data_IF_426949311188
#
_entry.id   IF_426949311188
#
_cell.length_a   1.000
_cell.length_b   1.000
_cell.length_c   1.000
_cell.angle_alpha   90.00
_cell.angle_beta   90.00
_cell.angle_gamma   90.00
#
_symmetry.space_group_name_H-M   'P 1'
#
loop_
_entity.id
_entity.type
_entity.pdbx_description
1 polymer ?
#
# COMPACT_ATOMS: atom_id res chain seq x y z
N UNK A 1 21.62 60.31 11.06
CA UNK A 1 20.52 59.69 10.12
C UNK A 1 20.61 58.27 10.77
N UNK A 2 19.86 57.78 11.34
CA UNK A 2 18.81 56.25 11.86
C UNK A 2 18.85 55.65 10.99
N UNK A 3 19.13 54.60 10.48
CA UNK A 3 18.50 54.08 9.66
C UNK A 3 17.53 52.93 10.36
N UNK A 4 16.30 53.06 10.06
CA UNK A 4 15.08 52.06 10.89
C UNK A 4 15.01 50.87 9.93
N UNK A 5 15.68 50.01 10.57
CA UNK A 5 15.55 48.50 9.98
C UNK A 5 14.24 47.76 10.59
N UNK A 6 13.19 48.36 9.87
CA UNK A 6 11.57 47.53 9.84
C UNK A 6 12.11 46.69 9.30
N UNK A 7 11.85 45.25 10.06
CA UNK A 7 12.25 43.76 9.63
C UNK A 7 10.49 43.60 9.64
N UNK A 8 10.45 43.41 8.35
CA UNK A 8 8.19 43.28 8.13
C UNK A 8 8.61 41.80 8.88
N UNK A 9 7.49 41.57 8.94
CA UNK A 9 7.07 40.03 10.08
C UNK A 9 7.09 39.19 8.76
N UNK A 10 7.72 38.53 8.95
CA UNK A 10 7.33 37.35 7.42
C UNK A 10 5.60 36.70 7.76
N UNK A 11 5.09 36.89 6.29
CA UNK A 11 4.00 36.33 6.74
C UNK A 11 3.69 35.01 7.40
N UNK A 12 2.94 34.50 8.33
CA UNK A 12 3.00 33.26 9.30
C UNK A 12 2.53 32.26 8.15
N UNK A 13 3.61 31.42 7.68
CA UNK A 13 3.42 30.38 7.03
C UNK A 13 2.43 29.60 7.35
N UNK A 14 1.13 29.21 7.27
CA UNK A 14 0.41 28.09 7.93
C UNK A 14 0.96 27.18 8.22
N UNK A 15 1.31 26.59 9.00
CA UNK A 15 1.71 25.63 9.60
C UNK A 15 0.95 23.74 9.17
N UNK A 16 1.61 22.94 8.52
CA UNK A 16 0.68 21.45 8.26
C UNK A 16 -0.17 21.32 9.65
N UNK A 17 0.48 21.73 10.91
CA UNK A 17 -0.32 21.55 11.87
C UNK A 17 -1.44 22.10 12.16
N UNK A 18 -1.65 23.22 11.46
CA UNK A 18 -2.83 24.50 11.85
C UNK A 18 -4.19 23.93 10.60
N UNK A 19 -3.32 23.12 9.28
CA UNK A 19 -4.24 22.77 8.67
C UNK A 19 -5.09 21.92 9.31
N UNK A 20 -4.28 20.87 9.80
CA UNK A 20 -5.03 19.09 10.44
C UNK A 20 -5.97 19.88 11.42
N UNK A 21 -5.58 21.21 12.52
CA UNK A 21 -6.36 21.57 13.47
C UNK A 21 -7.49 22.06 12.98
N UNK A 22 -7.85 22.91 11.72
CA UNK A 22 -8.32 23.39 11.31
C UNK A 22 -9.59 22.63 10.74
N UNK A 23 -8.90 21.38 9.93
CA UNK A 23 -9.75 20.66 9.58
C UNK A 23 -10.61 20.02 10.45
N UNK A 24 -9.92 19.38 11.56
CA UNK A 24 -10.86 19.06 12.28
C UNK A 24 -11.61 19.84 13.63
N UNK A 25 -11.66 21.41 13.61
CA UNK A 25 -12.59 22.11 13.78
C UNK A 25 -13.67 22.13 12.83
N UNK A 26 -13.36 22.14 11.95
CA UNK A 26 -14.60 22.13 10.86
C UNK A 26 -15.35 20.99 10.88
N UNK A 27 -14.58 20.05 10.79
CA UNK A 27 -15.79 18.73 11.07
C UNK A 27 -16.29 18.63 12.58
N UNK A 28 -15.69 19.14 13.03
CA UNK A 28 -16.51 19.55 14.61
C UNK A 28 -18.12 20.60 14.25
N UNK A 29 -17.55 21.47 13.65
CA UNK A 29 -18.14 22.60 14.15
C UNK A 29 -19.71 22.02 12.59
N UNK A 30 -19.43 21.31 11.66
CA UNK A 30 -20.03 20.88 10.58
C UNK A 30 -21.07 19.70 11.78
N UNK A 31 -20.16 19.13 12.40
CA UNK A 31 -21.44 18.29 13.34
C UNK A 31 -22.25 19.07 14.51
N UNK A 32 -21.44 19.94 14.54
CA UNK A 32 -22.73 21.18 15.38
C UNK A 32 -23.53 21.24 14.53
N UNK A 33 -23.12 21.64 13.71
CA UNK A 33 -24.69 22.12 12.42
C UNK A 33 -25.45 20.83 12.60
N UNK A 34 -25.22 19.84 12.15
CA UNK A 34 -25.60 18.99 11.70
C UNK A 34 -26.94 18.40 13.10
N UNK A 35 -26.22 18.55 13.93
CA UNK A 35 -26.75 18.33 15.60
C UNK A 35 -28.06 19.37 15.57
N UNK A 36 -27.95 20.96 15.48
CA UNK A 36 -29.01 21.95 16.01
C UNK A 36 -30.23 21.44 14.89
N UNK A 37 -29.57 21.09 13.63
CA UNK A 37 -30.74 21.06 12.03
C UNK A 37 -31.22 19.76 12.70
N UNK A 38 -30.70 18.40 13.50
CA UNK A 38 -31.52 17.28 13.82
C UNK A 38 -32.63 17.58 14.51
N UNK A 39 -31.86 18.50 15.62
CA UNK A 39 -33.28 18.81 17.08
C UNK A 39 -34.02 19.97 16.20
N UNK A 40 -33.37 20.74 15.30
CA UNK A 40 -34.78 21.70 15.06
C UNK A 40 -35.98 20.86 13.90
N UNK A 41 -35.21 19.99 13.25
CA UNK A 41 -35.65 19.14 12.40
C UNK A 41 -36.96 18.13 13.08
N UNK A 42 -36.31 17.31 14.26
CA UNK A 42 -37.23 16.63 15.45
C UNK A 42 -38.43 17.56 15.87
N UNK A 43 -37.74 18.73 16.21
CA UNK A 43 -38.67 19.62 17.11
C UNK A 43 -40.20 20.01 15.91
N UNK A 44 -39.77 20.67 14.95
CA UNK A 44 -40.86 20.86 13.43
C UNK A 44 -41.44 19.60 13.10
N UNK A 45 -40.96 18.71 13.17
CA UNK A 45 -41.76 16.95 13.03
C UNK A 45 -42.89 16.74 14.14
N UNK A 46 -42.41 17.18 15.41
CA UNK A 46 -43.50 16.92 16.67
C UNK A 46 -44.69 18.03 16.60
N UNK A 47 -43.97 19.29 15.97
CA UNK A 47 -44.90 20.02 15.60
C UNK A 47 -45.91 19.92 14.44
N UNK A 48 -45.43 19.20 13.35
CA UNK A 48 -46.36 19.03 12.13
C UNK A 48 -47.28 17.82 12.70
N UNK A 49 -47.09 16.86 13.43
CA UNK A 49 -47.66 15.93 13.78
C UNK A 49 -48.81 16.24 14.73
N UNK A 50 -48.65 17.54 15.89
CA UNK A 50 -49.94 18.23 16.08
C UNK A 50 -50.66 18.66 15.59
N UNK A 51 -50.03 19.77 14.26
CA UNK A 51 -51.14 20.01 13.34
C UNK A 51 -51.89 18.92 12.73
N UNK A 52 -51.62 17.69 12.43
CA UNK A 52 -52.13 16.70 12.05
C UNK A 52 -53.63 16.55 12.39
N UNK A 53 -53.15 16.25 13.98
CA UNK A 53 -54.18 15.36 14.99
C UNK A 53 -55.18 16.74 15.33
N UNK A 54 -54.88 18.24 15.13
CA UNK A 54 -55.56 19.15 15.14
C UNK A 54 -56.85 19.08 13.48
N UNK A 55 -55.83 18.72 12.17
CA UNK A 55 -56.84 18.67 11.32
C UNK A 55 -57.53 17.70 11.00
N UNK A 56 -57.31 16.87 11.89
CA UNK A 56 -58.05 15.41 12.21
C UNK A 56 -59.76 15.56 12.72
N UNK A 57 -59.04 16.55 13.68
CA UNK A 57 -60.06 16.81 14.52
C UNK A 57 -61.23 18.12 13.87
N UNK A 58 -60.61 18.78 13.33
CA UNK A 58 -61.59 19.97 12.18
C UNK A 58 -61.92 19.19 11.18
N UNK A 59 -61.68 17.83 10.50
CA UNK A 59 -62.36 17.35 9.15
C UNK A 59 -63.63 16.65 10.43
N UNK A 60 -62.96 16.16 11.38
CA UNK A 60 -64.50 14.64 12.34
C UNK A 60 -65.31 16.06 12.47
N UNK A 61 -65.53 17.39 12.76
CA UNK A 61 -66.33 18.41 13.39
C UNK A 61 -66.72 18.87 11.92
N UNK A 62 -66.69 19.15 10.72
CA UNK A 62 -66.66 18.93 9.37
C UNK A 62 -68.02 17.88 8.56
N UNK A 63 -67.40 16.92 9.38
CA UNK A 63 -68.50 15.51 9.12
C UNK A 63 -69.80 15.56 9.64
N UNK A 64 -69.58 16.00 10.72
CA UNK A 64 -70.63 15.80 12.23
C UNK A 64 -71.43 17.54 11.60
N UNK A 65 -71.16 18.39 11.05
CA UNK A 65 -71.69 19.21 10.46
C UNK A 65 -72.32 19.17 8.83
N UNK A 66 -71.92 17.95 8.22
CA UNK A 66 -72.53 17.66 7.16
C UNK A 66 -71.99 18.66 6.10
N UNK A 67 -70.61 19.07 6.09
CA UNK A 67 -69.93 20.46 5.70
C UNK A 67 -68.65 19.52 4.75
N UNK A 68 -69.36 18.73 3.47
CA UNK A 68 -68.12 17.30 3.16
C UNK A 68 -67.45 18.43 2.52
N UNK A 69 -67.41 19.18 1.82
CA UNK A 69 -66.45 20.11 1.55
C UNK A 69 -65.44 20.84 1.87
N UNK A 70 -65.46 20.98 3.33
CA UNK A 70 -64.76 21.82 4.25
C UNK A 70 -63.73 20.48 4.80
N UNK A 71 -64.58 19.61 5.07
CA UNK A 71 -63.62 18.36 5.31
C UNK A 71 -62.59 17.14 4.71
N UNK A 72 -63.04 17.68 3.39
CA UNK A 72 -62.39 17.00 2.11
C UNK A 72 -60.79 17.83 2.13
N UNK A 73 -60.91 19.77 2.35
CA UNK A 73 -59.94 20.23 2.06
C UNK A 73 -59.20 20.15 3.40
N UNK A 74 -59.71 19.79 4.81
CA UNK A 74 -58.60 19.68 5.72
C UNK A 74 -58.05 18.32 5.71
N UNK A 75 -58.67 17.34 5.15
CA UNK A 75 -57.80 16.20 4.99
C UNK A 75 -56.60 15.84 3.72
N UNK A 76 -56.77 16.93 2.78
CA UNK A 76 -55.71 17.34 1.87
C UNK A 76 -54.21 18.38 2.45
N UNK A 77 -55.38 19.34 3.27
CA UNK A 77 -53.92 19.87 4.47
C UNK A 77 -53.27 18.61 5.33
N UNK A 78 -53.81 17.70 5.67
CA UNK A 78 -53.50 16.82 6.53
C UNK A 78 -52.11 15.82 5.79
N UNK A 79 -52.72 15.49 4.20
CA UNK A 79 -52.02 14.51 3.67
C UNK A 79 -50.54 15.58 3.07
N UNK A 80 -50.87 16.84 3.12
CA UNK A 80 -49.62 17.55 2.70
C UNK A 80 -48.67 17.48 3.69
N UNK A 81 -49.29 17.80 4.78
CA UNK A 81 -48.16 18.09 6.09
C UNK A 81 -47.70 16.27 6.16
N UNK A 82 -48.41 15.22 6.03
CA UNK A 82 -47.79 13.90 5.63
C UNK A 82 -46.77 14.09 5.14
N UNK A 83 -46.75 14.11 4.19
CA UNK A 83 -45.55 13.70 2.94
C UNK A 83 -44.38 15.22 3.44
N UNK A 84 -44.91 16.40 3.96
CA UNK A 84 -43.59 16.99 4.08
C UNK A 84 -42.79 16.75 5.77
N UNK A 85 -43.69 15.63 6.40
CA UNK A 85 -43.06 15.07 7.45
C UNK A 85 -42.29 13.54 6.74
N UNK A 86 -42.78 13.01 5.97
CA UNK A 86 -41.79 11.96 5.37
C UNK A 86 -40.65 12.43 4.45
N UNK A 87 -40.49 13.46 3.96
CA UNK A 87 -39.48 14.48 3.31
C UNK A 87 -38.38 14.76 4.89
N UNK A 88 -38.98 15.78 5.58
CA UNK A 88 -38.06 15.94 6.21
C UNK A 88 -37.65 14.32 7.42
N UNK A 89 -38.21 13.42 7.68
CA UNK A 89 -37.47 12.25 7.84
C UNK A 89 -36.59 11.65 7.04
N UNK A 90 -36.98 11.28 5.55
CA UNK A 90 -35.72 11.18 5.18
C UNK A 90 -34.48 12.26 5.14
N UNK A 91 -34.72 13.24 4.81
CA UNK A 91 -33.41 14.19 5.51
C UNK A 91 -32.69 13.72 6.84
N UNK A 92 -33.72 13.59 7.56
CA UNK A 92 -33.05 12.82 8.82
C UNK A 92 -31.97 11.97 8.68
N UNK A 93 -32.76 10.90 8.36
CA UNK A 93 -31.74 9.44 7.80
C UNK A 93 -30.88 9.93 7.51
N UNK A 94 -30.38 10.65 6.34
CA UNK A 94 -29.39 11.16 5.55
C UNK A 94 -28.11 11.83 6.15
N UNK A 95 -28.74 12.63 7.55
CA UNK A 95 -27.99 13.49 7.97
C UNK A 95 -27.43 12.81 9.13
N UNK A 96 -28.02 11.42 9.73
CA UNK A 96 -27.43 10.85 10.56
C UNK A 96 -26.50 9.65 9.97
N UNK A 97 -26.79 9.24 8.35
CA UNK A 97 -25.63 8.42 8.08
C UNK A 97 -24.59 9.02 7.45
N UNK A 98 -24.57 10.49 6.93
CA UNK A 98 -23.34 11.34 7.04
C UNK A 98 -22.97 11.49 8.24
N UNK A 99 -23.15 11.45 9.50
CA UNK A 99 -22.63 11.63 11.14
C UNK A 99 -22.16 10.49 11.13
N UNK A 100 -22.33 9.20 10.95
CA UNK A 100 -21.92 8.44 11.44
C UNK A 100 -20.61 7.87 10.65
N UNK A 101 -20.56 7.83 9.26
CA UNK A 101 -19.57 8.25 8.16
C UNK A 101 -18.23 9.22 8.53
N UNK A 102 -18.86 10.26 9.30
CA UNK A 102 -17.36 10.85 9.98
C UNK A 102 -16.74 10.17 10.85
N UNK A 103 -17.64 9.52 11.93
CA UNK A 103 -17.61 8.79 13.09
C UNK A 103 -16.51 7.71 12.47
N UNK A 104 -16.86 7.05 11.27
CA UNK A 104 -16.05 5.52 11.37
C UNK A 104 -14.63 6.43 10.60
N UNK A 105 -14.81 7.39 9.65
CA UNK A 105 -13.50 8.08 9.22
C UNK A 105 -12.85 8.45 10.50
N UNK A 106 -13.04 9.24 11.78
CA UNK A 106 -12.48 9.77 12.80
C UNK A 106 -11.69 7.91 13.33
N UNK A 107 -12.48 6.92 13.63
CA UNK A 107 -12.11 5.40 13.86
C UNK A 107 -10.84 4.69 12.98
N UNK A 108 -11.25 4.78 11.91
CA UNK A 108 -10.15 4.51 10.68
C UNK A 108 -9.16 5.44 11.16
N UNK A 109 -9.29 6.61 11.15
CA UNK A 109 -7.83 7.58 11.49
C UNK A 109 -7.23 6.78 12.60
N UNK A 110 -7.86 6.69 13.78
CA UNK A 110 -7.06 6.39 15.00
C UNK A 110 -6.09 5.19 14.58
N UNK A 111 -6.99 4.17 13.77
CA UNK A 111 -6.47 2.62 13.70
C UNK A 111 -5.55 2.83 13.28
N UNK A 112 -5.37 4.06 11.83
CA UNK A 112 -4.14 3.88 10.90
C UNK A 112 -3.49 4.94 11.62
N UNK A 113 -3.28 5.65 12.63
CA UNK A 113 -2.63 6.11 13.47
C UNK A 113 -1.75 5.04 14.38
N UNK A 114 -2.51 4.34 15.31
CA UNK A 114 -2.00 3.16 16.09
C UNK A 114 -1.38 1.97 15.71
N UNK A 115 -1.63 2.11 13.85
CA UNK A 115 -0.48 1.24 12.84
C UNK A 115 0.67 1.94 12.67
N UNK A 116 0.67 3.33 12.45
CA UNK A 116 1.98 4.31 12.37
C UNK A 116 2.57 3.64 13.55
N UNK A 117 2.14 3.96 14.53
CA UNK A 117 2.92 4.21 16.29
C UNK A 117 3.28 2.76 16.33
N UNK A 118 2.73 1.84 16.01
CA UNK A 118 3.43 0.39 15.76
C UNK A 118 4.50 0.04 15.34
N UNK A 119 4.23 0.46 13.93
CA UNK A 119 5.21 0.51 13.27
C UNK A 119 7.02 1.56 13.79
N UNK A 120 6.69 2.15 14.23
CA UNK A 120 7.56 3.24 14.47
C UNK A 120 8.34 2.08 15.58
N UNK A 121 7.35 1.47 16.80
CA UNK A 121 8.07 0.65 17.35
C UNK A 121 8.49 -0.40 17.27
N UNK A 122 7.96 -0.65 16.47
CA UNK A 122 8.72 -2.26 15.99
C UNK A 122 9.77 -1.81 15.12
N UNK A 123 10.15 -1.15 14.44
CA UNK A 123 11.40 -0.34 13.78
C UNK A 123 12.60 0.01 14.45
N UNK A 124 11.75 0.58 15.90
CA UNK A 124 13.05 0.58 17.03
C UNK A 124 13.91 -0.53 17.80
N UNK A 125 12.53 -0.97 17.54
CA UNK A 125 13.26 -2.26 18.34
C UNK A 125 13.57 -3.69 17.35
N UNK A 126 13.49 -3.01 15.80
CA UNK A 126 14.36 -4.14 15.08
C UNK A 126 15.77 -3.29 14.58
N UNK A 127 16.10 -1.91 15.26
CA UNK A 127 17.28 -1.08 15.30
C UNK A 127 17.96 -1.88 17.01
N UNK A 128 17.29 -1.79 17.39
CA UNK A 128 17.99 -2.30 19.20
C UNK A 128 18.28 -3.90 18.79
N UNK A 129 17.41 -4.71 17.98
CA UNK A 129 17.63 -5.96 17.73
C UNK A 129 18.85 -6.15 16.84
N UNK A 130 18.97 -5.19 15.78
CA UNK A 130 20.10 -5.05 14.58
C UNK A 130 21.50 -4.91 15.57
N UNK A 131 21.40 -3.82 16.54
CA UNK A 131 22.87 -3.94 17.29
C UNK A 131 23.16 -4.65 18.38
N UNK A 132 22.25 -5.56 18.78
CA UNK A 132 22.53 -6.45 19.65
C UNK A 132 22.91 -7.49 18.97
N UNK A 133 22.36 -8.04 17.51
CA UNK A 133 22.98 -8.73 16.75
C UNK A 133 24.07 -8.33 16.28
N UNK A 134 24.44 -7.45 15.81
CA UNK A 134 25.70 -6.94 15.07
C UNK A 134 26.56 -7.01 16.83
N UNK A 135 26.54 -6.76 17.46
CA UNK A 135 27.36 -6.64 18.41
C UNK A 135 27.80 -8.30 18.86
N UNK A 136 26.54 -8.99 18.81
CA UNK A 136 27.17 -10.35 19.05
C UNK A 136 28.04 -11.41 17.63
N UNK A 137 27.60 -10.60 16.64
CA UNK A 137 28.35 -11.01 15.67
C UNK A 137 29.86 -10.87 15.75
N UNK A 138 30.13 -9.33 16.01
CA UNK A 138 31.27 -8.75 16.37
C UNK A 138 31.93 -9.47 17.65
N UNK A 139 31.23 -9.77 18.42
CA UNK A 139 31.74 -10.98 19.46
C UNK A 139 32.20 -12.56 18.67
N UNK A 140 31.17 -13.05 18.23
CA UNK A 140 31.64 -14.15 17.39
C UNK A 140 32.41 -14.37 16.12
N UNK A 141 32.36 -13.23 15.77
CA UNK A 141 33.48 -12.63 15.02
C UNK A 141 34.75 -12.41 15.17
N UNK A 142 34.87 -11.82 16.59
CA UNK A 142 35.64 -11.10 17.51
C UNK A 142 36.55 -12.73 18.02
N UNK A 143 35.90 -13.82 18.58
CA UNK A 143 36.23 -15.10 19.29
C UNK A 143 36.89 -15.83 18.06
N UNK A 144 35.93 -15.82 17.25
CA UNK A 144 36.52 -16.79 15.77
C UNK A 144 37.80 -16.38 15.31
N UNK A 145 38.05 -14.95 15.06
CA UNK A 145 39.38 -14.14 14.90
C UNK A 145 40.38 -14.56 15.70
N UNK A 146 40.04 -14.78 17.32
CA UNK A 146 40.64 -15.55 18.12
C UNK A 146 41.09 -16.31 18.20
N UNK A 147 40.29 -17.05 17.98
CA UNK A 147 40.13 -19.11 17.70
C UNK A 147 40.93 -18.74 16.37
N UNK A 148 41.12 -18.38 15.20
CA UNK A 148 41.68 -18.76 13.86
C UNK A 148 43.26 -18.05 14.62
N UNK A 149 43.26 -16.68 14.85
CA UNK A 149 44.23 -15.85 15.57
C UNK A 149 45.37 -16.91 16.66
N UNK A 150 45.03 -17.65 17.02
CA UNK A 150 45.49 -18.62 17.99
C UNK A 150 45.81 -19.93 17.81
N UNK A 151 44.66 -20.20 16.56
CA UNK A 151 45.29 -21.62 15.52
C UNK A 151 45.88 -21.14 14.48
N UNK A 152 46.34 -20.22 13.85
CA UNK A 152 47.23 -19.75 13.19
C UNK A 152 48.74 -19.51 13.56
N UNK A 153 49.11 -19.15 14.87
CA UNK A 153 50.02 -19.08 15.87
C UNK A 153 50.47 -20.02 16.37
N UNK A 154 49.54 -20.95 16.58
CA UNK A 154 49.75 -22.40 17.09
C UNK A 154 49.86 -23.02 15.77
N UNK A 155 50.35 -22.70 14.57
CA UNK A 155 50.51 -23.90 13.09
C UNK A 155 51.73 -24.22 13.50
N UNK A 156 51.63 -25.59 13.77
CA UNK A 156 52.88 -26.34 14.47
C UNK A 156 53.75 -26.09 13.61
N UNK A 157 55.22 -25.55 13.38
CA UNK A 157 56.07 -26.41 13.18
C UNK A 157 56.24 -27.90 12.82
N UNK A 158 55.70 -28.64 13.95
CA UNK A 158 56.27 -30.20 13.99
C UNK A 158 55.20 -30.94 12.95
N UNK A 159 54.18 -30.28 12.11
CA UNK A 159 53.99 -31.22 10.87
C UNK A 159 54.97 -31.21 9.83
N UNK A 160 55.37 -29.91 9.63
CA UNK A 160 56.74 -29.57 8.17
C UNK A 160 57.64 -30.42 8.72
N UNK A 161 58.27 -30.31 10.02
CA UNK A 161 59.54 -30.98 10.64
C UNK A 161 59.76 -31.98 10.82
N UNK A 162 58.39 -32.91 10.90
CA UNK A 162 58.12 -34.23 11.03
C UNK A 162 57.54 -35.20 10.09
N UNK A 163 57.63 -34.63 9.11
CA UNK A 163 57.37 -34.85 7.53
C UNK A 163 58.83 -34.18 6.44
N UNK A 164 59.28 -33.14 6.70
CA UNK A 164 61.18 -33.42 6.52
C UNK A 164 61.89 -34.08 6.61
N UNK A 165 61.89 -34.84 7.79
CA UNK A 165 62.50 -35.65 8.54
C UNK A 165 62.69 -36.98 8.39
N UNK A 166 61.50 -37.58 7.52
CA UNK A 166 61.22 -38.67 6.99
C UNK A 166 60.67 -39.23 5.60
N UNK A 167 60.62 -38.31 4.86
CA UNK A 167 60.52 -37.98 3.30
C UNK A 167 61.66 -38.38 2.61
N UNK A 168 62.06 -39.61 1.91
CA UNK A 168 63.25 -39.45 1.17
C UNK A 168 63.19 -38.70 0.20
N UNK A 169 64.36 -38.49 -0.40
CA UNK A 169 64.70 -37.79 -1.91
C UNK A 169 63.52 -38.27 -3.08
N UNK A 170 63.37 -39.63 -2.85
CA UNK A 170 62.73 -40.71 -3.94
C UNK A 170 61.15 -39.91 -3.79
N UNK A 171 60.95 -40.49 -2.55
CA UNK A 171 59.29 -39.95 -2.11
C UNK A 171 59.05 -38.21 -2.46
N UNK A 172 60.49 -37.62 -2.74
CA UNK A 172 59.45 -36.35 -3.02
C UNK A 172 59.77 -36.25 -4.19
N UNK A 173 60.71 -36.91 -5.00
CA UNK A 173 59.87 -36.89 -6.69
C UNK A 173 58.88 -37.46 -7.07
N UNK A 174 58.60 -38.98 -6.78
CA UNK A 174 57.09 -38.97 -7.03
C UNK A 174 55.95 -37.91 -6.46
N UNK A 175 55.99 -37.54 -4.98
CA UNK A 175 55.19 -36.81 -5.12
C UNK A 175 54.97 -35.32 -5.77
N UNK A 176 56.06 -35.10 -6.03
CA UNK A 176 56.22 -33.62 -7.17
C UNK A 176 55.79 -33.95 -8.15
N UNK A 177 55.49 -35.61 -8.90
CA UNK A 177 55.21 -36.01 -10.19
C UNK A 177 53.74 -36.08 -9.66
N UNK A 178 52.95 -36.91 -9.00
CA UNK A 178 51.54 -36.91 -8.69
C UNK A 178 50.94 -35.32 -8.28
N UNK A 179 52.03 -34.28 -7.73
CA UNK A 179 51.34 -33.13 -7.83
C UNK A 179 51.27 -32.53 -9.62
N UNK A 180 51.95 -32.93 -9.91
CA UNK A 180 52.12 -32.24 -11.20
C UNK A 180 50.84 -33.04 -12.26
N UNK A 181 50.53 -34.18 -12.44
CA UNK A 181 49.55 -35.29 -12.90
C UNK A 181 48.29 -34.67 -12.72
N UNK A 182 48.16 -33.96 -11.19
CA UNK A 182 46.67 -33.73 -10.62
C UNK A 182 46.41 -32.06 -10.99
N UNK A 183 47.60 -31.27 -11.18
CA UNK A 183 47.50 -30.02 -12.20
C UNK A 183 47.24 -30.43 -13.57
N UNK A 184 48.02 -31.44 -14.08
CA UNK A 184 47.45 -31.49 -15.27
C UNK A 184 46.12 -32.01 -15.65
N UNK A 185 45.82 -32.52 -14.61
CA UNK A 185 43.87 -32.95 -14.70
C UNK A 185 43.36 -32.05 -14.87
N UNK A 186 43.66 -31.03 -13.67
CA UNK A 186 42.39 -29.98 -13.12
C UNK A 186 42.62 -28.80 -14.22
N UNK A 187 44.08 -28.49 -15.17
CA UNK A 187 44.00 -28.10 -16.52
C UNK A 187 43.25 -28.66 -17.40
N UNK A 188 43.43 -30.17 -17.59
CA UNK A 188 42.34 -30.79 -18.94
C UNK A 188 41.26 -30.73 -18.93
N UNK A 189 40.50 -30.47 -17.29
CA UNK A 189 39.38 -30.46 -16.83
C UNK A 189 38.76 -28.69 -17.09
N UNK A 190 39.27 -28.56 -17.38
CA UNK A 190 39.28 -26.65 -17.27
C UNK A 190 39.49 -26.36 -18.93
N UNK A 191 39.85 -27.33 -19.57
CA UNK A 191 40.11 -26.54 -21.25
C UNK A 191 38.83 -27.23 -22.50
N UNK A 192 38.37 -26.48 -22.68
CA UNK A 192 37.10 -26.63 -23.38
C UNK A 192 37.52 -27.53 -25.32
N UNK A 193 37.06 -28.54 -25.72
CA UNK A 193 37.21 -29.04 -26.88
C UNK A 193 36.81 -28.27 -28.06
N UNK A 194 37.64 -28.21 -29.15
CA UNK A 194 37.71 -27.67 -30.54
C UNK A 194 38.11 -28.29 -31.34
N UNK A 195 37.16 -28.70 -32.77
CA UNK A 195 37.64 -29.02 -33.45
C UNK A 195 37.57 -28.75 -34.93
N UNK A 196 38.38 -28.67 -36.09
CA UNK A 196 38.57 -27.96 -36.90
C UNK A 196 38.20 -28.34 -38.19
N UNK A 197 37.58 -27.22 -39.05
CA UNK A 197 37.37 -27.42 -40.13
C UNK A 197 36.55 -26.31 -41.26
N UNK A 198 37.85 -25.68 -42.16
CA UNK A 198 37.96 -24.86 -43.12
C UNK A 198 36.44 -23.93 -43.53
N UNK A 199 36.69 -22.68 -43.71
CA UNK A 199 36.03 -21.57 -44.00
C UNK A 199 35.70 -21.58 -45.92
N UNK A 200 34.71 -21.21 -46.60
CA UNK A 200 34.53 -19.64 -47.09
C UNK A 200 33.08 -19.68 -47.27
N UNK A 201 32.72 -17.90 -47.35
CA UNK A 201 31.88 -17.88 -48.27
C UNK A 201 29.94 -17.38 -48.05
N UNK A 202 30.16 -16.66 -46.90
CA UNK A 202 28.88 -15.59 -47.24
C UNK A 202 28.09 -15.39 -48.41
N UNK A 203 27.12 -15.52 -48.85
CA UNK A 203 26.02 -14.62 -49.69
C UNK A 203 24.44 -15.68 -49.33
N UNK A 204 23.54 -14.22 -49.32
CA UNK A 204 22.23 -14.20 -49.04
C UNK A 204 21.56 -14.99 -49.92
N UNK A 205 20.11 -15.77 -48.93
CA UNK A 205 18.78 -15.96 -49.79
C UNK A 205 18.47 -15.32 -50.43
N UNK A 206 17.63 -15.18 -51.26
CA UNK A 206 16.61 -14.76 -52.11
C UNK A 206 16.07 -15.28 -52.93
N UNK A 207 14.33 -15.46 -53.27
CA UNK A 207 14.20 -16.29 -54.43
C UNK A 207 12.82 -17.54 -53.66
N UNK A 208 11.53 -16.75 -53.32
CA UNK A 208 10.28 -16.86 -53.35
C UNK A 208 9.84 -18.31 -54.09
N UNK A 209 8.21 -18.68 -53.63
CA UNK A 209 7.34 -19.82 -53.47
C UNK A 209 7.01 -20.48 -54.95
N UNK A 210 6.35 -21.78 -55.21
CA UNK A 210 5.22 -22.27 -54.56
C UNK A 210 4.92 -23.35 -54.00
N UNK A 211 4.01 -23.56 -53.13
CA UNK A 211 2.83 -24.41 -53.32
C UNK A 211 2.81 -25.76 -53.49
N UNK A 212 2.31 -26.88 -52.39
CA UNK A 212 1.30 -27.42 -52.60
C UNK A 212 0.25 -27.95 -51.68
N UNK A 213 -1.24 -27.92 -51.64
CA UNK A 213 -1.94 -28.18 -50.56
C UNK A 213 -2.79 -29.37 -50.74
N UNK A 214 -2.73 -29.80 -49.02
CA UNK A 214 -3.57 -30.38 -48.80
C UNK A 214 -3.85 -31.29 -46.88
N UNK A 215 -5.14 -30.42 -46.95
CA UNK A 215 -5.41 -30.79 -45.42
C UNK A 215 -5.29 -30.63 -44.26
N UNK A 216 -5.50 -29.73 -43.70
CA UNK A 216 -6.43 -29.95 -42.59
C UNK A 216 -6.90 -28.65 -42.20
N UNK A 217 -8.66 -28.56 -41.52
CA UNK A 217 -9.21 -27.11 -41.02
C UNK A 217 -8.93 -26.51 -39.96
N UNK A 218 -10.10 -25.20 -39.81
CA UNK A 218 -9.62 -23.83 -39.33
C UNK A 218 -9.79 -24.14 -37.63
N UNK A 219 -9.53 -23.14 -36.86
CA UNK A 219 -10.02 -22.77 -35.91
C UNK A 219 -9.62 -21.40 -35.74
N UNK A 220 -11.21 -20.80 -35.37
CA UNK A 220 -11.13 -19.25 -35.49
C UNK A 220 -10.52 -18.51 -34.33
N UNK A 221 -9.86 -17.45 -34.66
CA UNK A 221 -9.52 -16.74 -33.85
C UNK A 221 -9.98 -15.61 -34.25
N UNK A 222 -10.80 -15.00 -34.09
CA UNK A 222 -11.49 -13.78 -33.67
C UNK A 222 -10.87 -12.73 -32.81
N UNK A 223 -10.27 -11.67 -33.33
CA UNK A 223 -9.43 -10.19 -32.56
C UNK A 223 -10.83 -9.88 -31.34
N UNK A 224 -9.65 -8.80 -30.38
CA UNK A 224 -10.47 -7.93 -29.86
C UNK A 224 -9.61 -6.45 -30.61
N UNK A 225 -10.19 -5.89 -31.16
CA UNK A 225 -9.80 -4.40 -31.16
C UNK A 225 -9.78 -3.38 -30.35
N UNK A 226 -8.44 -2.95 -29.88
CA UNK A 226 -8.59 -2.05 -28.99
C UNK A 226 -7.36 -0.35 -29.42
N UNK A 227 -8.11 0.38 -30.07
CA UNK A 227 -7.86 1.29 -30.45
C UNK A 227 -6.98 2.14 -29.72
N UNK A 228 -5.54 2.36 -29.81
CA UNK A 228 -5.04 3.29 -28.94
C UNK A 228 -4.78 5.13 -29.52
N UNK A 229 -5.50 5.47 -29.06
CA UNK A 229 -5.44 6.80 -29.36
C UNK A 229 -4.25 7.86 -29.59
N UNK A 230 -4.22 8.66 -30.47
CA UNK A 230 -3.44 9.42 -30.61
C UNK A 230 -2.74 10.39 -29.81
N UNK A 231 -1.54 10.47 -29.42
CA UNK A 231 -1.18 11.32 -28.53
C UNK A 231 -0.90 12.57 -30.18
N UNK A 232 -1.44 13.77 -29.76
CA UNK A 232 -1.30 14.66 -31.13
C UNK A 232 -0.11 15.84 -30.11
N UNK A 233 0.96 15.98 -30.93
CA UNK A 233 1.44 17.14 -30.76
C UNK A 233 0.75 17.89 -32.01
#
# INVERSE_FOLDING_TARGET
>A
MFKFFSRKPAAAKITSQDKAILDLKVQRDKLKQYNKKVNSLSDLSERIRVVCDKEVEIAKKHLAAGDKKKALLALKKKKYQETLLERTNAQLINLEEMTNSIEFALVEKQVFDGLKAGNNVLKEIQNEMSLEAVEKLMDETADAIAYQNVGWIWGCPEISELLSGKITAEDEEDVLQELEQLQQLEIAEQLPVVPETKLPGVQERDVVKPVTVADLPEVPMSEPAGELSRISC
#
